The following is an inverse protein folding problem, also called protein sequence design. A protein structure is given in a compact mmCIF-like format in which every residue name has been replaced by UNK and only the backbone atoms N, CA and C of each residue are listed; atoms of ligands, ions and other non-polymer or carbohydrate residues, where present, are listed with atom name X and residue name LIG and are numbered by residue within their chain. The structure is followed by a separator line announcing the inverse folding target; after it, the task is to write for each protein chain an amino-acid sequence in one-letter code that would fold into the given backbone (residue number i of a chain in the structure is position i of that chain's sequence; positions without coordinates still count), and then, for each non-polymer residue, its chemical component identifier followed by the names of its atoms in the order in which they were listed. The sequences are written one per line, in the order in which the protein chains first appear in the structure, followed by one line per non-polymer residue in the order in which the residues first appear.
data_IF_432550482405
#
_entry.id   IF_432550482405
#
_cell.length_a   1.000
_cell.length_b   1.000
_cell.length_c   1.000
_cell.angle_alpha   90.00
_cell.angle_beta   90.00
_cell.angle_gamma   90.00
#
_symmetry.space_group_name_H-M   'P 1'
#
loop_
_entity.id
_entity.type
_entity.pdbx_description
1 polymer ?
#
# COMPACT_ATOMS: atom_id res chain seq x y z
N UNK A 1 -9.35 26.34 37.51
CA UNK A 1 -7.93 26.35 38.32
C UNK A 1 -7.91 24.86 37.88
N UNK A 2 -6.30 24.33 37.34
CA UNK A 2 -5.89 24.39 36.03
C UNK A 2 -5.79 23.36 35.15
N UNK A 3 -5.67 23.54 33.70
CA UNK A 3 -5.04 22.36 32.47
C UNK A 3 -3.67 22.18 33.01
N UNK A 4 -3.69 20.71 33.10
CA UNK A 4 -2.08 20.25 33.12
C UNK A 4 -1.81 19.97 31.47
N UNK A 5 -1.09 20.61 30.81
CA UNK A 5 -0.50 20.43 29.83
C UNK A 5 0.69 19.87 29.89
N UNK A 6 1.20 18.29 29.69
CA UNK A 6 2.04 17.55 29.91
C UNK A 6 2.53 18.10 28.31
N UNK A 7 3.63 18.62 28.37
CA UNK A 7 4.32 18.62 27.15
C UNK A 7 5.18 17.57 26.77
N UNK A 8 5.44 16.76 26.01
CA UNK A 8 6.54 15.89 25.53
C UNK A 8 7.15 16.63 24.36
N UNK A 9 8.52 16.83 24.49
CA UNK A 9 9.69 17.34 23.53
C UNK A 9 10.47 15.52 23.41
N UNK A 10 10.00 14.77 21.81
CA UNK A 10 10.78 14.61 21.32
C UNK A 10 12.06 14.92 21.10
N UNK A 11 13.34 14.85 21.44
CA UNK A 11 14.74 15.13 21.07
C UNK A 11 15.02 13.97 20.24
N UNK A 12 14.77 14.54 18.60
CA UNK A 12 15.20 13.50 17.57
C UNK A 12 17.11 14.08 17.29
N UNK A 13 17.89 12.98 17.85
CA UNK A 13 19.45 12.68 17.70
C UNK A 13 19.48 12.31 15.94
N UNK A 14 19.31 13.08 15.25
CA UNK A 14 19.41 13.07 13.68
C UNK A 14 21.72 12.62 13.48
N UNK A 15 21.94 11.42 13.61
CA UNK A 15 23.11 10.92 13.13
C UNK A 15 23.25 10.93 11.96
N UNK A 16 23.67 12.58 11.58
CA UNK A 16 24.37 12.30 9.96
C UNK A 16 25.54 11.87 9.56
N UNK A 17 25.88 10.94 8.86
CA UNK A 17 27.08 10.18 8.87
C UNK A 17 27.68 10.97 7.63
N UNK A 18 28.51 12.00 8.04
CA UNK A 18 29.09 12.88 7.00
C UNK A 18 30.28 12.22 5.83
N UNK A 19 30.21 11.51 4.54
CA UNK A 19 31.23 10.71 3.75
C UNK A 19 31.80 12.40 3.24
N UNK A 20 32.75 12.53 3.75
CA UNK A 20 33.88 13.47 2.96
C UNK A 20 34.97 12.85 1.63
N UNK A 21 34.74 13.21 0.69
CA UNK A 21 35.45 12.93 -0.20
C UNK A 21 35.69 13.98 -1.23
N UNK A 22 36.98 14.15 -1.25
CA UNK A 22 37.27 15.55 -2.34
C UNK A 22 37.68 14.85 -3.49
N UNK A 23 37.53 16.16 -4.44
CA UNK A 23 38.52 16.34 -5.09
C UNK A 23 37.70 17.32 -6.57
N UNK A 24 37.53 18.63 -6.41
CA UNK A 24 38.59 19.50 -7.73
C UNK A 24 37.76 19.27 -9.05
N UNK A 25 37.05 20.51 -9.49
CA UNK A 25 37.94 21.80 -9.24
C UNK A 25 37.34 22.20 -11.09
N UNK A 26 37.27 23.30 -11.32
CA UNK A 26 37.50 24.55 -12.12
C UNK A 26 36.01 25.41 -12.81
N UNK A 27 36.28 26.79 -12.08
CA UNK A 27 34.96 27.61 -12.59
C UNK A 27 35.85 27.89 -14.17
N UNK A 28 34.58 28.36 -14.83
CA UNK A 28 34.07 28.57 -16.12
C UNK A 28 33.65 29.39 -16.41
N UNK A 29 33.32 30.96 -16.55
CA UNK A 29 32.60 31.85 -16.55
C UNK A 29 32.03 32.26 -18.39
N UNK A 30 30.91 33.67 -18.43
CA UNK A 30 31.11 33.79 -19.06
C UNK A 30 29.27 33.83 -20.01
N UNK A 31 28.67 34.53 -19.96
CA UNK A 31 27.50 34.97 -20.74
C UNK A 31 26.46 34.60 -21.79
N UNK A 32 25.42 35.28 -21.67
CA UNK A 32 24.76 35.46 -23.26
C UNK A 32 23.68 34.52 -23.06
N UNK A 33 22.34 34.70 -22.44
CA UNK A 33 21.53 35.93 -22.94
C UNK A 33 20.99 35.63 -24.38
N UNK A 34 19.54 35.25 -24.23
CA UNK A 34 18.44 35.55 -25.60
C UNK A 34 16.85 35.16 -25.00
N UNK A 35 16.29 35.74 -24.34
CA UNK A 35 14.59 35.82 -24.90
C UNK A 35 14.21 35.49 -26.05
N UNK A 36 13.13 34.43 -26.27
CA UNK A 36 12.11 34.70 -26.80
C UNK A 36 10.65 34.40 -26.59
N UNK A 37 9.88 35.69 -26.39
CA UNK A 37 8.61 35.63 -26.74
C UNK A 37 7.85 35.86 -28.10
N UNK A 38 6.99 34.34 -28.07
CA UNK A 38 6.25 34.43 -29.19
C UNK A 38 5.13 33.63 -29.63
N UNK A 39 3.97 33.43 -29.68
CA UNK A 39 3.08 34.39 -29.66
C UNK A 39 2.34 33.59 -31.00
N UNK A 40 0.73 33.32 -30.51
CA UNK A 40 -0.28 33.45 -31.48
C UNK A 40 -0.77 32.68 -32.66
N UNK A 41 -1.85 31.69 -32.37
CA UNK A 41 -3.03 31.71 -33.61
C UNK A 41 -3.07 30.22 -33.86
N UNK A 42 -4.52 29.62 -33.82
CA UNK A 42 -5.83 30.03 -33.62
C UNK A 42 -6.71 29.24 -34.94
N UNK A 43 -7.87 28.79 -34.56
CA UNK A 43 -8.98 27.67 -34.95
C UNK A 43 -9.11 26.97 -34.35
N UNK A 44 -10.54 26.72 -33.83
CA UNK A 44 -12.13 26.47 -34.05
C UNK A 44 -12.49 25.78 -35.39
N UNK A 45 -12.82 25.04 -34.62
CA UNK A 45 -13.88 24.33 -35.52
C UNK A 45 -14.94 23.77 -34.88
N UNK A 46 -16.18 24.19 -34.66
CA UNK A 46 -17.20 23.35 -33.82
C UNK A 46 -18.11 23.23 -35.11
N UNK A 47 -18.59 22.29 -35.20
CA UNK A 47 -20.30 22.17 -35.87
C UNK A 47 -21.27 20.70 -35.20
N UNK A 48 -22.40 21.61 -34.82
CA UNK A 48 -23.42 20.94 -34.40
C UNK A 48 -24.15 20.33 -35.59
N UNK A 49 -24.68 19.41 -35.45
CA UNK A 49 -26.20 19.13 -36.14
C UNK A 49 -26.61 17.82 -35.71
N UNK A 50 -27.96 17.96 -34.88
CA UNK A 50 -29.45 17.74 -35.30
C UNK A 50 -29.51 16.28 -35.50
N UNK A 51 -30.68 15.93 -34.41
CA UNK A 51 -31.41 14.46 -34.50
C UNK A 51 -32.40 14.14 -35.58
N UNK A 52 -33.04 13.29 -35.97
CA UNK A 52 -34.96 13.33 -36.04
C UNK A 52 -34.96 12.08 -35.05
N UNK A 53 -36.14 12.37 -34.42
CA UNK A 53 -37.15 11.15 -34.21
C UNK A 53 -38.35 10.81 -35.32
N UNK A 54 -38.33 9.55 -35.34
CA UNK A 54 -39.56 9.30 -35.99
C UNK A 54 -40.00 7.53 -35.50
N UNK A 55 -40.98 7.47 -34.39
CA UNK A 55 -42.34 6.40 -33.90
C UNK A 55 -41.47 4.68 -34.96
N UNK A 56 -41.96 3.69 -34.16
CA UNK A 56 -43.08 2.77 -34.12
C UNK A 56 -43.28 1.78 -34.89
N UNK A 57 -43.67 0.75 -34.16
CA UNK A 57 -43.33 -0.83 -34.36
C UNK A 57 -43.17 -1.80 -33.44
N UNK A 58 -44.27 -2.66 -32.79
CA UNK A 58 -44.16 -3.67 -32.28
C UNK A 58 -43.89 -5.04 -32.67
N UNK A 59 -43.34 -6.08 -32.06
CA UNK A 59 -43.38 -7.14 -32.17
C UNK A 59 -43.26 -8.26 -31.17
N UNK A 60 -44.28 -8.69 -30.88
CA UNK A 60 -44.84 -9.66 -29.86
C UNK A 60 -43.98 -11.27 -30.41
N UNK A 61 -43.59 -11.83 -29.39
CA UNK A 61 -43.55 -13.34 -29.53
C UNK A 61 -41.67 -13.70 -29.75
N UNK A 62 -41.47 -14.15 -28.70
CA UNK A 62 -40.44 -15.03 -28.64
C UNK A 62 -40.26 -15.82 -27.22
N UNK A 63 -40.73 -16.99 -27.99
CA UNK A 63 -40.67 -18.72 -27.46
C UNK A 63 -39.62 -18.54 -26.09
N UNK A 64 -40.41 -19.18 -24.99
CA UNK A 64 -39.54 -19.87 -24.01
C UNK A 64 -40.07 -21.09 -23.93
N UNK A 65 -38.74 -21.92 -24.92
CA UNK A 65 -37.88 -23.43 -25.32
C UNK A 65 -36.78 -23.33 -24.11
N UNK A 66 -36.87 -24.28 -23.12
CA UNK A 66 -35.48 -24.15 -21.94
C UNK A 66 -34.36 -24.26 -22.59
N UNK A 67 -33.47 -24.45 -21.65
CA UNK A 67 -32.37 -24.99 -21.21
C UNK A 67 -31.79 -25.04 -19.72
N UNK A 68 -31.67 -26.30 -19.13
CA UNK A 68 -31.36 -26.52 -17.90
C UNK A 68 -29.28 -25.60 -18.35
N UNK A 69 -29.49 -24.93 -18.17
CA UNK A 69 -28.37 -23.87 -17.86
C UNK A 69 -27.80 -24.33 -16.97
N UNK A 70 -26.53 -24.87 -16.37
CA UNK A 70 -25.57 -25.42 -15.57
C UNK A 70 -25.18 -23.89 -15.19
N UNK A 71 -25.40 -23.29 -13.68
CA UNK A 71 -24.32 -22.49 -12.99
C UNK A 71 -22.99 -22.50 -13.32
N UNK A 72 -22.33 -22.85 -14.39
CA UNK A 72 -21.06 -23.12 -14.73
C UNK A 72 -20.24 -22.11 -14.77
N UNK A 73 -19.88 -21.73 -13.34
CA UNK A 73 -18.66 -20.57 -13.89
C UNK A 73 -18.99 -19.60 -13.73
N UNK A 74 -19.29 -18.86 -11.76
CA UNK A 74 -18.73 -18.03 -11.66
C UNK A 74 -17.32 -18.36 -11.56
N UNK A 75 -17.23 -17.42 -12.43
CA UNK A 75 -15.23 -16.98 -13.06
C UNK A 75 -14.92 -16.25 -10.96
N UNK A 76 -14.50 -16.50 -10.30
CA UNK A 76 -13.78 -16.28 -8.73
C UNK A 76 -12.92 -15.44 -9.65
N UNK A 77 -12.71 -14.15 -10.17
CA UNK A 77 -11.93 -13.54 -10.54
C UNK A 77 -11.24 -13.06 -9.59
N UNK A 78 -9.81 -13.69 -9.05
CA UNK A 78 -8.76 -13.18 -8.36
C UNK A 78 -9.09 -11.74 -8.10
N UNK A 79 -9.31 -11.08 -7.13
CA UNK A 79 -9.12 -9.57 -6.85
C UNK A 79 -8.14 -9.52 -6.74
N UNK A 80 -7.46 -8.27 -8.05
CA UNK A 80 -7.04 -7.61 -7.68
C UNK A 80 -6.42 -6.83 -6.34
N UNK A 81 -5.23 -6.74 -5.97
CA UNK A 81 -4.54 -5.98 -4.69
C UNK A 81 -5.36 -4.40 -4.38
N UNK A 82 -5.69 -3.46 -5.10
CA UNK A 82 -6.53 -2.64 -5.08
C UNK A 82 -7.87 -2.91 -4.50
N UNK A 83 -8.79 -4.22 -5.35
CA UNK A 83 -9.89 -3.83 -5.05
C UNK A 83 -10.22 -4.58 -3.29
N UNK A 84 -9.08 -5.50 -3.10
CA UNK A 84 -8.87 -6.75 -1.92
C UNK A 84 -8.73 -4.94 -0.88
N UNK A 85 -8.17 -4.48 -1.33
CA UNK A 85 -7.44 -2.97 -0.48
C UNK A 85 -8.92 -2.03 -0.24
N UNK A 86 -9.66 -1.68 -1.29
CA UNK A 86 -10.68 -1.67 -0.95
C UNK A 86 -11.87 -1.92 0.02
N UNK A 87 -11.71 -3.25 -0.16
CA UNK A 87 -12.90 -4.07 0.62
C UNK A 87 -12.82 -4.20 2.12
N UNK A 88 -11.35 -4.11 2.25
CA UNK A 88 -10.42 -3.92 3.35
C UNK A 88 -10.92 -2.64 4.35
N UNK A 89 -10.67 -1.77 3.69
CA UNK A 89 -10.92 -0.26 4.28
C UNK A 89 -11.87 0.16 4.17
N UNK A 90 -13.08 0.09 2.71
CA UNK A 90 -14.24 0.50 3.01
C UNK A 90 -15.42 -0.54 2.91
N UNK A 91 -15.28 -2.10 3.63
CA UNK A 91 -16.20 -2.97 3.42
C UNK A 91 -17.82 -2.83 3.16
N UNK A 92 -18.19 -1.78 3.52
CA UNK A 92 -19.22 -1.48 3.46
C UNK A 92 -19.62 -0.35 2.11
N UNK A 93 -18.29 -0.58 0.91
CA UNK A 93 -18.52 0.45 -0.25
C UNK A 93 -18.30 1.89 0.07
N UNK A 94 -17.86 2.16 1.62
CA UNK A 94 -17.47 3.40 2.29
C UNK A 94 -16.39 3.20 2.98
N UNK A 95 -15.54 4.25 2.64
CA UNK A 95 -14.01 4.66 3.50
C UNK A 95 -14.22 4.95 4.72
N UNK A 96 -13.53 4.25 6.12
CA UNK A 96 -13.33 4.40 7.24
C UNK A 96 -12.28 4.49 7.49
N UNK A 97 -11.86 5.89 8.41
CA UNK A 97 -10.47 5.66 9.36
C UNK A 97 -10.39 4.37 10.67
N UNK A 98 -11.09 4.26 10.89
CA UNK A 98 -11.26 2.89 11.96
C UNK A 98 -11.32 1.39 11.16
N UNK A 99 -11.50 1.26 9.82
CA UNK A 99 -11.87 0.21 8.94
C UNK A 99 -10.40 0.20 8.86
N UNK A 100 -9.62 1.17 8.25
CA UNK A 100 -7.80 1.33 8.18
C UNK A 100 -6.94 1.04 8.79
N UNK A 101 -7.48 1.28 10.23
CA UNK A 101 -6.84 1.00 11.50
C UNK A 101 -6.94 -0.26 11.93
N UNK A 102 -8.10 -1.23 11.88
CA UNK A 102 -8.93 -1.70 12.56
C UNK A 102 -7.93 -3.21 11.78
N UNK A 103 -7.60 -2.56 10.17
CA UNK A 103 -6.90 -3.88 9.31
C UNK A 103 -5.40 -3.33 8.87
N UNK A 104 -4.91 -2.69 9.71
CA UNK A 104 -3.43 -2.43 9.19
C UNK A 104 -2.61 -2.80 10.26
N UNK A 105 -3.33 -2.97 11.91
CA UNK A 105 -3.11 -3.28 12.88
C UNK A 105 -2.11 -4.93 13.07
N UNK A 106 -3.49 -5.95 12.25
CA UNK A 106 -3.13 -7.13 12.52
C UNK A 106 -1.55 -7.52 11.30
N UNK A 107 -2.40 -6.57 10.13
CA UNK A 107 -1.18 -7.08 8.65
C UNK A 107 0.28 -6.33 9.22
N UNK A 108 0.25 -5.30 9.95
CA UNK A 108 1.53 -5.25 10.82
C UNK A 108 1.91 -6.38 11.95
N UNK A 109 1.19 -6.71 12.32
CA UNK A 109 1.23 -8.13 12.96
C UNK A 109 2.15 -9.10 12.38
N UNK A 110 1.44 -9.45 11.42
CA UNK A 110 2.00 -10.85 10.57
C UNK A 110 2.95 -10.28 9.81
N UNK A 111 3.67 -9.15 9.42
CA UNK A 111 4.75 -8.56 9.00
C UNK A 111 5.71 -9.16 10.11
N UNK A 112 5.89 -8.58 11.19
CA UNK A 112 6.65 -8.50 12.92
C UNK A 112 6.72 -9.86 12.89
N UNK A 113 5.96 -10.64 12.81
CA UNK A 113 6.17 -12.50 13.12
C UNK A 113 7.08 -13.21 11.66
N UNK A 114 6.70 -12.62 10.50
CA UNK A 114 7.48 -13.27 9.33
C UNK A 114 8.98 -12.90 9.61
N UNK A 115 9.56 -11.13 10.09
CA UNK A 115 10.55 -10.71 10.78
C UNK A 115 11.04 -11.34 11.38
N UNK A 116 10.46 -11.41 12.51
CA UNK A 116 11.27 -12.67 13.65
C UNK A 116 11.38 -14.01 13.33
N UNK A 117 10.80 -14.57 12.09
CA UNK A 117 10.82 -15.62 11.93
C UNK A 117 12.84 -15.71 10.95
N UNK A 118 12.65 -14.18 10.18
CA UNK A 118 13.69 -14.54 9.42
C UNK A 118 14.77 -13.75 10.45
N UNK A 119 15.04 -13.37 11.43
CA UNK A 119 16.11 -13.23 12.62
C UNK A 119 16.77 -14.12 12.73
N UNK A 120 15.71 -15.40 12.69
CA UNK A 120 16.55 -16.72 13.05
C UNK A 120 16.99 -17.45 11.90
N UNK A 121 16.17 -17.62 10.81
CA UNK A 121 16.98 -18.25 10.04
C UNK A 121 17.78 -17.60 8.90
N UNK A 122 17.83 -16.61 8.25
CA UNK A 122 18.20 -15.54 7.49
C UNK A 122 19.60 -16.23 7.38
N UNK A 123 20.24 -16.16 6.02
CA UNK A 123 21.37 -16.35 5.52
C UNK A 123 22.29 -15.13 5.26
N UNK A 124 21.74 -14.22 4.90
CA UNK A 124 22.29 -13.09 4.24
C UNK A 124 21.93 -11.75 5.84
N UNK A 125 23.03 -11.47 6.01
CA UNK A 125 22.90 -10.08 7.04
C UNK A 125 22.30 -8.82 6.67
N UNK A 126 22.01 -8.51 5.46
CA UNK A 126 21.03 -7.87 4.62
C UNK A 126 19.46 -8.06 5.18
N UNK A 127 19.10 -9.14 5.08
CA UNK A 127 17.91 -9.79 5.46
C UNK A 127 17.20 -9.62 7.11
N UNK A 128 18.75 -10.10 7.65
CA UNK A 128 18.60 -9.98 9.58
C UNK A 128 18.84 -8.50 9.54
N UNK A 129 19.10 -7.42 9.18
CA UNK A 129 19.04 -5.80 8.97
C UNK A 129 18.04 -5.48 9.13
N UNK A 130 17.31 -5.59 7.62
CA UNK A 130 15.82 -5.30 7.14
C UNK A 130 14.65 -5.78 8.56
N UNK A 131 15.09 -6.97 8.91
CA UNK A 131 14.29 -7.68 9.88
C UNK A 131 13.93 -6.82 11.38
N UNK A 132 15.30 -6.54 11.40
CA UNK A 132 15.59 -5.88 12.87
C UNK A 132 14.47 -4.29 12.35
N UNK A 133 14.71 -3.91 11.75
CA UNK A 133 14.14 -2.56 10.97
C UNK A 133 12.31 -2.41 11.12
N UNK A 134 12.08 -3.64 10.13
CA UNK A 134 10.70 -3.88 9.68
C UNK A 134 10.06 -4.41 12.07
N UNK A 135 10.74 -4.81 12.41
CA UNK A 135 9.98 -5.38 13.55
C UNK A 135 10.07 -3.94 14.70
N UNK A 136 10.86 -3.31 14.46
CA UNK A 136 11.15 -1.85 15.58
C UNK A 136 10.35 -0.51 14.68
N UNK A 137 10.14 -0.69 14.09
CA UNK A 137 9.45 0.32 12.88
C UNK A 137 7.75 -0.45 13.23
N UNK A 138 7.39 -1.16 12.47
CA UNK A 138 6.33 -1.55 12.18
C UNK A 138 5.37 -1.83 13.99
N UNK A 139 6.23 -1.93 15.13
CA UNK A 139 5.92 -2.16 16.35
C UNK A 139 5.58 -0.27 16.55
N UNK A 140 6.43 0.26 16.33
CA UNK A 140 6.12 1.74 16.86
C UNK A 140 4.61 1.82 16.20
N UNK A 141 4.41 1.74 14.93
CA UNK A 141 2.99 2.10 13.64
C UNK A 141 1.55 1.54 14.42
N UNK A 142 1.94 0.01 15.21
CA UNK A 142 0.98 -0.76 15.57
C UNK A 142 0.47 0.36 16.63
N UNK A 143 1.66 0.53 17.82
CA UNK A 143 1.48 1.76 18.81
C UNK A 143 1.12 2.75 18.86
N UNK A 144 0.78 3.53 17.64
CA UNK A 144 0.03 4.31 17.25
C UNK A 144 -0.78 4.26 16.63
N UNK A 145 -0.94 3.61 15.81
CA UNK A 145 -2.38 3.36 15.20
C UNK A 145 -3.37 2.40 16.22
N UNK A 146 -2.90 2.19 17.24
CA UNK A 146 -3.70 1.49 18.45
C UNK A 146 -4.38 2.68 19.51
N UNK A 147 -3.34 3.86 19.24
CA UNK A 147 -4.09 4.70 20.21
C UNK A 147 -4.90 5.85 19.20
N UNK A 148 -4.66 5.93 17.77
CA UNK A 148 -5.43 6.29 16.46
C UNK A 148 -6.68 5.74 17.00
N UNK A 149 -6.53 4.63 17.21
CA UNK A 149 -8.16 3.85 17.41
C UNK A 149 -8.63 4.17 18.46
N UNK A 150 -8.24 4.12 19.27
CA UNK A 150 -8.91 4.14 20.79
C UNK A 150 -9.50 6.10 20.63
N UNK A 151 -8.50 6.84 19.44
CA UNK A 151 -9.34 8.04 19.79
C UNK A 151 -10.85 8.06 18.50
N UNK A 152 -10.49 7.34 17.38
CA UNK A 152 -11.69 7.16 16.96
C UNK A 152 -13.19 7.06 17.53
N UNK A 153 -13.31 6.53 18.22
CA UNK A 153 -14.26 5.95 19.38
C UNK A 153 -14.90 4.77 18.66
N UNK A 154 -16.54 4.40 19.03
CA UNK A 154 -17.17 3.75 18.65
C UNK A 154 -17.47 3.17 17.29
N UNK A 155 -16.46 3.74 16.20
CA UNK A 155 -16.92 3.93 14.86
C UNK A 155 -17.07 2.19 14.61
N UNK A 156 -17.80 1.92 13.97
CA UNK A 156 -18.20 0.38 13.38
C UNK A 156 -17.03 -0.46 12.94
N UNK A 157 -16.70 -1.15 13.59
CA UNK A 157 -15.42 -2.02 13.39
C UNK A 157 -15.70 -3.02 11.81
N UNK A 158 -14.73 -3.20 11.39
CA UNK A 158 -14.77 -3.88 10.08
C UNK A 158 -15.74 -5.63 10.20
N UNK A 159 -15.50 -6.08 11.19
CA UNK A 159 -16.85 -7.31 11.82
C UNK A 159 -16.04 -8.38 11.17
N UNK A 160 -14.89 -8.24 10.71
CA UNK A 160 -13.82 -9.58 10.19
C UNK A 160 -12.89 -9.96 11.22
N UNK A 161 -12.88 -11.31 11.03
CA UNK A 161 -11.65 -11.54 12.12
C UNK A 161 -10.25 -11.63 10.86
N UNK A 162 -9.67 -11.78 12.17
CA UNK A 162 -8.16 -11.91 11.67
C UNK A 162 -7.88 -12.69 10.58
N UNK A 163 -8.63 -14.39 10.56
CA UNK A 163 -7.92 -15.45 9.76
C UNK A 163 -8.94 -15.19 8.60
N UNK A 164 -10.38 -14.46 8.36
CA UNK A 164 -10.85 -13.50 7.00
C UNK A 164 -9.71 -13.07 6.64
N UNK A 165 -9.35 -11.81 7.52
CA UNK A 165 -8.44 -10.89 6.81
C UNK A 165 -7.21 -11.26 6.20
N UNK A 166 -6.40 -12.45 6.29
CA UNK A 166 -5.57 -13.12 6.41
C UNK A 166 -5.74 -13.98 5.16
N UNK A 167 -6.88 -14.36 5.31
CA UNK A 167 -7.33 -15.34 4.11
C UNK A 167 -7.60 -14.42 2.65
N UNK A 168 -8.16 -13.20 2.98
CA UNK A 168 -8.49 -12.48 2.06
C UNK A 168 -7.75 -11.71 1.38
N UNK A 169 -6.49 -11.60 2.14
CA UNK A 169 -5.10 -10.83 1.01
C UNK A 169 -4.33 -11.93 0.77
N UNK A 170 -4.49 -13.44 1.24
CA UNK A 170 -4.16 -14.64 0.47
C UNK A 170 -2.27 -14.50 1.06
N UNK A 171 -2.59 -13.60 2.45
CA UNK A 171 -1.39 -13.59 3.23
C UNK A 171 -1.04 -14.81 4.46
N UNK A 172 -1.49 -15.74 3.93
CA UNK A 172 -1.73 -17.24 5.07
C UNK A 172 -0.42 -18.09 4.98
N UNK A 173 0.35 -17.13 4.83
CA UNK A 173 2.17 -18.28 5.05
C UNK A 173 2.18 -17.80 7.13
N UNK A 174 1.58 -18.93 7.41
CA UNK A 174 2.19 -19.54 8.84
C UNK A 174 3.85 -19.23 8.57
N UNK A 175 3.81 -18.43 9.48
CA UNK A 175 5.14 -17.89 10.29
C UNK A 175 6.09 -19.03 9.84
N UNK A 176 5.47 -20.34 10.67
CA UNK A 176 6.20 -21.34 11.30
C UNK A 176 6.34 -22.27 9.51
N UNK A 177 5.57 -21.95 8.50
CA UNK A 177 5.77 -22.98 7.38
C UNK A 177 6.89 -21.82 6.77
N UNK A 178 7.39 -20.46 6.62
CA UNK A 178 8.15 -19.40 6.14
C UNK A 178 9.47 -20.20 6.93
N UNK A 179 9.63 -20.54 7.86
CA UNK A 179 11.07 -21.30 8.66
C UNK A 179 11.20 -22.42 7.98
N UNK A 180 10.61 -22.92 7.74
CA UNK A 180 11.12 -24.32 6.73
C UNK A 180 11.38 -24.49 5.42
N UNK A 181 11.23 -22.89 4.58
CA UNK A 181 11.54 -22.78 3.83
C UNK A 181 12.95 -22.72 3.36
N UNK A 182 13.38 -23.03 1.86
CA UNK A 182 14.78 -23.42 1.14
C UNK A 182 14.88 -22.97 -0.13
N UNK A 183 15.45 -21.82 -0.76
CA UNK A 183 16.23 -21.08 0.27
C UNK A 183 15.52 -20.25 1.03
N UNK A 184 15.98 -19.94 2.41
CA UNK A 184 15.02 -19.28 3.29
C UNK A 184 14.75 -17.77 2.60
N UNK A 185 15.82 -16.86 2.25
CA UNK A 185 15.96 -15.38 2.28
C UNK A 185 15.55 -15.04 0.94
N UNK A 186 15.35 -16.28 -0.07
CA UNK A 186 14.28 -16.08 -1.58
C UNK A 186 13.24 -15.88 -1.08
N UNK A 187 12.02 -17.13 0.03
CA UNK A 187 11.09 -17.07 0.37
C UNK A 187 10.47 -16.24 1.03
N UNK A 188 11.40 -15.62 2.33
CA UNK A 188 11.26 -14.13 2.85
C UNK A 188 10.64 -12.93 1.55
N UNK A 189 11.59 -13.32 0.76
CA UNK A 189 11.73 -12.10 -0.13
C UNK A 189 10.38 -11.96 -0.84
N UNK A 190 10.15 -13.47 -1.49
CA UNK A 190 8.63 -13.95 -2.40
C UNK A 190 7.56 -13.53 -1.16
N UNK A 191 7.59 -13.78 0.04
CA UNK A 191 6.52 -13.55 0.67
C UNK A 191 6.45 -11.85 1.15
N UNK A 192 7.14 -11.67 2.01
CA UNK A 192 7.44 -10.41 2.20
C UNK A 192 7.43 -9.14 0.93
N UNK A 193 7.51 -9.10 0.35
CA UNK A 193 7.32 -8.38 -0.95
C UNK A 193 5.33 -7.71 -1.06
N UNK A 194 4.92 -8.90 -1.93
CA UNK A 194 3.53 -8.65 -1.67
C UNK A 194 3.13 -8.52 -0.52
N UNK A 195 3.27 -8.68 1.04
CA UNK A 195 2.77 -7.88 1.87
C UNK A 195 3.19 -6.69 2.31
N UNK A 196 4.61 -6.28 1.99
CA UNK A 196 4.21 -4.64 2.05
C UNK A 196 3.53 -4.01 0.89
N UNK A 197 3.47 -4.47 -0.51
CA UNK A 197 2.79 -4.16 -1.65
C UNK A 197 1.05 -4.25 -1.23
N UNK A 198 0.27 -4.76 0.18
CA UNK A 198 -0.95 -5.00 0.50
C UNK A 198 -1.29 -4.10 1.19
N UNK A 199 -0.05 -3.73 2.27
CA UNK A 199 0.06 -2.51 3.18
C UNK A 199 -0.06 -0.96 2.32
N UNK A 200 0.51 -0.69 1.31
CA UNK A 200 1.05 0.23 0.44
C UNK A 200 -0.51 0.91 -0.45
N UNK A 201 -1.43 -0.40 -0.38
CA UNK A 201 -2.74 -0.28 -1.02
C UNK A 201 -3.31 0.22 -0.36
N UNK A 202 -3.34 -0.31 1.19
CA UNK A 202 -4.57 0.36 1.89
C UNK A 202 -4.42 1.79 2.07
N UNK A 203 -3.09 1.84 2.13
CA UNK A 203 -2.35 3.49 2.82
C UNK A 203 -2.52 4.11 1.46
N UNK A 204 -3.09 3.78 0.32
CA UNK A 204 -2.98 4.48 -0.57
C UNK A 204 -4.23 4.94 -0.84
N UNK A 205 -5.37 3.82 -0.58
CA UNK A 205 -7.19 4.19 -0.08
C UNK A 205 -6.82 5.41 0.99
N UNK A 206 -6.52 5.22 2.23
CA UNK A 206 -6.73 6.00 3.24
C UNK A 206 -5.85 7.94 2.67
N UNK A 207 -5.37 7.52 1.98
CA UNK A 207 -4.35 9.30 1.42
C UNK A 207 -5.51 9.87 0.22
N UNK A 208 -6.18 8.58 -0.55
CA UNK A 208 -7.15 9.35 -1.21
C UNK A 208 -8.60 9.62 -0.70
N UNK A 209 -9.05 9.02 0.54
CA UNK A 209 -10.24 9.10 1.36
C UNK A 209 -10.34 9.64 2.42
N UNK A 210 -9.40 9.82 3.69
CA UNK A 210 -8.99 9.92 4.49
C UNK A 210 -9.47 11.85 4.72
N UNK A 211 -10.04 12.11 5.84
CA UNK A 211 -9.84 13.82 6.03
C UNK A 211 -9.12 14.09 7.12
N UNK A 212 -8.71 13.38 7.67
CA UNK A 212 -7.76 12.92 9.51
C UNK A 212 -6.50 13.56 8.79
N UNK A 213 -6.09 14.57 9.19
CA UNK A 213 -4.73 14.62 8.90
C UNK A 213 -3.66 13.74 9.71
N UNK A 214 -3.79 12.83 10.06
CA UNK A 214 -2.98 12.02 10.86
C UNK A 214 -3.07 10.96 10.83
N UNK A 215 -3.87 10.30 9.82
CA UNK A 215 -4.36 9.08 9.34
C UNK A 215 -3.78 9.28 8.27
N UNK A 216 -3.76 10.87 7.62
CA UNK A 216 -2.56 10.59 6.19
C UNK A 216 -1.80 10.79 6.04
N UNK A 217 -1.11 10.71 7.49
CA UNK A 217 0.14 11.46 7.92
C UNK A 217 1.27 10.03 7.95
N UNK A 218 0.74 9.03 9.17
CA UNK A 218 0.47 7.37 9.23
C UNK A 218 0.50 6.79 7.99
N UNK A 219 -0.49 7.09 6.83
CA UNK A 219 -0.50 6.71 5.98
C UNK A 219 0.78 7.15 4.55
N UNK A 220 1.21 7.92 4.67
CA UNK A 220 2.17 8.51 3.71
C UNK A 220 3.37 7.80 4.24
N UNK A 221 3.62 7.82 5.80
CA UNK A 221 5.05 7.33 6.41
C UNK A 221 4.77 5.71 6.00
N UNK A 222 3.91 5.06 6.08
CA UNK A 222 3.64 3.87 5.84
C UNK A 222 4.24 3.25 3.80
N UNK A 223 3.23 3.91 3.12
CA UNK A 223 3.96 4.16 2.03
C UNK A 223 5.27 4.32 1.90
N UNK A 224 5.88 5.43 2.07
CA UNK A 224 7.09 6.16 1.79
C UNK A 224 8.59 5.17 2.37
N UNK A 225 7.94 4.31 3.77
CA UNK A 225 9.40 3.13 4.12
C UNK A 225 9.04 1.99 3.48
N UNK A 226 8.07 1.39 3.12
CA UNK A 226 7.43 0.11 2.36
C UNK A 226 8.07 -0.25 0.84
N UNK A 227 8.09 1.33 0.19
CA UNK A 227 8.39 1.45 -0.91
C UNK A 227 9.89 1.29 -0.93
N UNK A 228 10.76 1.69 0.42
CA UNK A 228 12.05 1.72 0.43
C UNK A 228 12.62 0.34 0.69
N UNK A 229 11.97 -0.45 0.83
CA UNK A 229 11.89 -1.70 1.85
C UNK A 229 11.83 -3.13 -0.02
N UNK A 230 10.75 -2.62 -0.32
CA UNK A 230 10.01 -3.56 -1.42
C UNK A 230 11.11 -3.19 -2.24
N UNK A 231 12.41 -1.73 -2.37
CA UNK A 231 13.03 -1.77 -3.59
C UNK A 231 14.14 -2.33 -3.00
N UNK A 232 14.67 -2.41 -1.85
CA UNK A 232 16.19 -3.08 -1.30
C UNK A 232 15.68 -4.92 -1.72
N UNK A 233 14.42 -5.32 -1.23
CA UNK A 233 13.94 -6.71 -1.64
C UNK A 233 14.20 -7.23 -2.67
N UNK A 234 13.35 -6.13 -3.47
CA UNK A 234 13.75 -6.97 -5.54
C UNK A 234 15.02 -6.59 -5.95
N UNK A 235 16.16 -5.50 -5.22
CA UNK A 235 17.68 -5.66 -5.76
C UNK A 235 17.90 -7.11 -5.04
N UNK A 236 17.81 -7.41 -4.20
CA UNK A 236 18.31 -8.77 -3.35
C UNK A 236 18.02 -10.00 -4.32
N UNK A 237 16.89 -10.25 -4.31
CA UNK A 237 16.04 -11.46 -5.28
C UNK A 237 16.79 -11.21 -6.44
N UNK A 238 16.71 -9.87 -7.35
CA UNK A 238 17.35 -10.21 -8.35
C UNK A 238 19.25 -10.58 -8.46
N UNK A 239 19.71 -10.14 -7.09
CA UNK A 239 21.22 -10.38 -7.64
C UNK A 239 21.68 -11.79 -6.59
N UNK A 240 20.79 -12.70 -5.77
CA UNK A 240 21.05 -13.29 -5.00
C UNK A 240 20.40 -14.67 -5.65
N UNK A 241 19.27 -14.74 -6.90
CA UNK A 241 18.44 -15.40 -7.24
C UNK A 241 18.03 -15.31 -8.78
N UNK A 242 19.00 -15.03 -9.55
CA UNK A 242 18.78 -14.32 -10.77
C UNK A 242 17.88 -15.23 -11.44
N UNK A 243 17.68 -16.75 -11.44
CA UNK A 243 16.98 -17.67 -12.17
C UNK A 243 15.72 -18.76 -10.82
N UNK A 244 14.52 -17.65 -11.29
CA UNK A 244 13.38 -18.49 -10.73
C UNK A 244 13.10 -18.45 -9.33
#
# INVERSE_FOLDING_TARGET
MRRVKTLWLATLLLVAAFALASCGGSQGDDTQGMDNSGGSGGSTQASEQAAPETTGGGMSGMDMGGTTGSMQGMDQGSMNQEETARQLVAPNGEYSDAAFVDSMIPHHEGAVEMAEVALQNAKHEEIRTLSREIVDAQRAEIEILGQVREGLGDATTTGMSQEEMEGMMGMSEDPQALAEERPFDKAFIDAMTPHHESAIAMANVALEESRDPEIREIAQDIVSAQEREISQMRQWRQEWYPEG
#
